data_IF_857541112141
#
_entry.id   IF_857541112141
#
_cell.length_a   1.000
_cell.length_b   1.000
_cell.length_c   1.000
_cell.angle_alpha   90.00
_cell.angle_beta   90.00
_cell.angle_gamma   90.00
#
_symmetry.space_group_name_H-M   'P 1'
#
loop_
_entity.id
_entity.type
_entity.pdbx_description
1 polymer ?
#
# COMPACT_ATOMS: atom_id res chain seq x y z
N UNK A 1 59.57 42.44 40.19
CA UNK A 1 58.56 42.92 39.31
C UNK A 1 59.15 42.93 37.85
N UNK A 2 58.09 42.19 36.93
CA UNK A 2 58.40 42.33 35.28
C UNK A 2 56.91 41.72 35.18
N UNK A 3 55.88 42.75 34.57
CA UNK A 3 55.06 42.35 34.42
C UNK A 3 55.05 41.95 33.07
N UNK A 4 54.50 40.70 32.54
CA UNK A 4 54.39 40.20 31.13
C UNK A 4 53.13 40.14 30.87
N UNK A 5 53.04 40.59 29.34
CA UNK A 5 51.42 41.37 29.25
C UNK A 5 51.04 39.78 27.94
N UNK A 6 49.98 39.22 28.35
CA UNK A 6 49.79 37.94 27.10
C UNK A 6 48.68 38.83 26.40
N UNK A 7 49.04 39.05 25.11
CA UNK A 7 48.11 39.35 24.53
C UNK A 7 47.47 38.21 23.57
N UNK A 8 46.27 37.93 23.96
CA UNK A 8 45.10 36.98 23.59
C UNK A 8 44.63 36.88 22.00
N UNK A 9 45.02 36.58 20.84
CA UNK A 9 44.67 36.72 19.53
C UNK A 9 43.34 35.53 19.32
N UNK A 10 42.48 35.78 19.53
CA UNK A 10 41.09 34.94 19.25
C UNK A 10 40.91 34.85 17.44
N UNK A 11 41.12 33.87 17.61
CA UNK A 11 41.16 33.59 15.61
C UNK A 11 39.48 32.97 15.61
N UNK A 12 38.62 33.66 15.31
CA UNK A 12 37.27 33.65 14.78
C UNK A 12 37.56 32.25 13.63
N UNK A 13 37.00 30.85 13.88
CA UNK A 13 36.61 30.10 12.67
C UNK A 13 35.41 30.33 12.21
N UNK A 14 35.56 31.14 10.58
CA UNK A 14 34.21 31.02 9.85
C UNK A 14 33.97 29.96 9.43
N UNK A 15 33.17 28.93 9.99
CA UNK A 15 32.29 27.65 9.81
C UNK A 15 31.69 28.13 8.17
N UNK A 16 32.34 27.78 6.82
CA UNK A 16 31.37 27.95 5.67
C UNK A 16 30.59 26.93 5.28
N UNK A 17 29.85 27.07 5.67
CA UNK A 17 28.58 26.19 5.85
C UNK A 17 27.86 25.79 4.25
N UNK A 18 28.72 24.46 3.58
CA UNK A 18 28.42 24.01 2.40
C UNK A 18 26.98 23.59 2.46
N UNK A 19 26.09 24.81 1.52
CA UNK A 19 25.27 24.69 1.47
C UNK A 19 24.83 23.78 0.46
N UNK A 20 24.71 22.21 0.53
CA UNK A 20 24.49 21.73 -0.37
C UNK A 20 22.92 21.66 -0.94
N UNK A 21 22.58 22.99 -2.36
CA UNK A 21 21.32 22.51 -2.53
C UNK A 21 21.31 21.79 -3.75
N UNK A 22 20.63 20.90 -2.25
CA UNK A 22 19.97 19.41 -3.92
C UNK A 22 19.47 20.25 -5.07
N UNK A 23 19.04 20.18 -6.04
CA UNK A 23 18.68 20.61 -7.12
C UNK A 23 17.28 19.97 -6.73
N UNK A 24 15.72 20.57 -6.78
CA UNK A 24 15.32 19.62 -6.75
C UNK A 24 14.37 19.23 -8.13
N UNK A 25 15.40 18.50 -8.45
CA UNK A 25 14.55 17.63 -9.80
C UNK A 25 13.45 17.35 -9.12
N UNK A 26 12.00 17.13 -9.55
CA UNK A 26 10.92 16.23 -9.22
C UNK A 26 11.06 14.83 -10.04
N UNK A 27 12.25 13.94 -9.63
CA UNK A 27 11.77 12.76 -9.64
C UNK A 27 10.40 12.32 -8.57
N UNK A 28 9.67 12.44 -9.63
CA UNK A 28 8.05 12.55 -9.03
C UNK A 28 7.25 10.95 -8.48
N UNK A 29 8.10 10.31 -7.96
CA UNK A 29 7.43 9.16 -7.03
C UNK A 29 6.18 9.47 -6.45
N UNK A 30 4.78 8.84 -6.84
CA UNK A 30 3.84 9.19 -6.29
C UNK A 30 3.57 7.97 -5.65
N UNK A 31 2.34 8.13 -4.60
CA UNK A 31 2.22 7.11 -3.40
C UNK A 31 0.48 7.50 -3.07
N UNK A 32 0.44 6.39 -3.01
CA UNK A 32 -1.86 6.50 -3.00
C UNK A 32 -1.80 5.07 -2.83
N UNK A 33 -3.35 5.00 -2.87
CA UNK A 33 -4.11 3.79 -1.55
C UNK A 33 -5.34 3.44 -2.37
N UNK A 34 -5.27 2.27 -2.46
CA UNK A 34 -6.50 1.63 -2.63
C UNK A 34 -6.85 0.52 -1.84
N UNK A 35 -8.17 -0.08 -1.77
CA UNK A 35 -9.04 -0.99 -1.30
C UNK A 35 -8.17 -2.28 -1.63
N UNK A 36 -8.47 -3.40 -0.56
CA UNK A 36 -8.10 -4.83 -0.69
C UNK A 36 -8.87 -5.75 -2.21
N UNK A 37 -9.98 -5.19 -2.58
CA UNK A 37 -11.03 -5.49 -3.45
C UNK A 37 -10.57 -5.18 -5.07
N UNK A 38 -9.96 -4.67 -4.97
CA UNK A 38 -8.98 -3.75 -6.79
C UNK A 38 -7.78 -4.17 -7.04
N UNK A 39 -7.37 -4.82 -8.24
CA UNK A 39 -6.13 -5.01 -8.77
C UNK A 39 -5.89 -4.06 -9.80
N UNK A 40 -4.20 -3.57 -9.00
CA UNK A 40 -4.19 -2.47 -10.22
C UNK A 40 -2.39 -2.84 -11.25
N UNK A 41 -3.26 -2.90 -12.18
CA UNK A 41 -2.19 -2.88 -13.08
C UNK A 41 -0.75 -1.89 -13.19
N UNK A 42 0.25 -2.93 -13.42
CA UNK A 42 1.27 -2.93 -13.05
C UNK A 42 2.00 -1.46 -14.04
N UNK A 43 1.71 -1.49 -15.34
CA UNK A 43 2.16 -0.89 -16.49
C UNK A 43 0.97 0.49 -16.10
N UNK A 44 0.25 0.74 -15.93
CA UNK A 44 -0.82 1.95 -16.15
C UNK A 44 -1.21 2.34 -14.91
N UNK A 45 -1.28 1.28 -14.03
CA UNK A 45 -1.61 2.18 -12.29
C UNK A 45 -3.03 2.54 -12.44
N UNK A 46 -3.89 1.81 -13.72
CA UNK A 46 -5.67 1.83 -13.87
C UNK A 46 -6.01 -0.10 -12.72
N UNK A 47 -7.13 0.38 -12.16
CA UNK A 47 -8.15 -1.20 -11.68
C UNK A 47 -8.39 -1.70 -12.93
N UNK A 48 -8.39 -3.18 -12.84
CA UNK A 48 -9.10 -4.29 -13.89
C UNK A 48 -10.50 -4.15 -13.57
N UNK A 49 -10.97 -3.44 -12.46
CA UNK A 49 -12.42 -3.70 -12.20
C UNK A 49 -12.76 -2.05 -12.61
N UNK A 50 -11.92 -1.22 -13.49
CA UNK A 50 -12.64 0.03 -14.07
C UNK A 50 -13.63 -0.47 -15.27
N UNK A 51 -14.83 -1.50 -15.16
CA UNK A 51 -15.58 -1.83 -16.15
C UNK A 51 -16.87 -1.66 -15.54
N UNK A 52 -17.14 -0.76 -15.69
CA UNK A 52 -19.16 -0.57 -15.46
C UNK A 52 -19.85 -1.49 -16.52
N UNK A 53 -19.64 -2.01 -17.43
CA UNK A 53 -19.93 -2.73 -18.08
C UNK A 53 -20.04 -4.23 -17.71
N UNK A 54 -19.53 -4.67 -16.73
CA UNK A 54 -19.36 -5.87 -15.69
C UNK A 54 -20.25 -5.34 -14.79
N UNK A 55 -19.70 -4.93 -14.17
CA UNK A 55 -20.53 -4.76 -12.88
C UNK A 55 -20.79 -3.16 -12.35
N UNK A 56 -21.76 -2.50 -12.57
CA UNK A 56 -21.84 -0.73 -12.04
C UNK A 56 -21.40 -0.47 -10.97
N UNK A 57 -21.65 -1.22 -9.77
CA UNK A 57 -20.94 -0.52 -8.58
C UNK A 57 -19.42 -0.62 -8.89
N UNK A 58 -18.60 -1.17 -9.32
CA UNK A 58 -17.20 -0.90 -9.53
C UNK A 58 -17.08 0.08 -9.79
N UNK A 59 -15.92 0.81 -8.98
CA UNK A 59 -14.79 1.87 -9.40
C UNK A 59 -14.43 2.41 -10.70
N UNK A 60 -15.19 3.90 -11.10
CA UNK A 60 -14.93 4.67 -12.02
C UNK A 60 -14.37 5.89 -11.99
N UNK A 61 -13.05 6.23 -12.87
CA UNK A 61 -12.84 7.40 -12.53
C UNK A 61 -11.56 7.67 -12.17
N UNK A 62 -11.10 8.90 -11.42
CA UNK A 62 -9.30 8.79 -10.78
C UNK A 62 -9.28 8.34 -9.32
N UNK A 63 -8.87 6.95 -9.17
CA UNK A 63 -9.00 6.48 -8.23
C UNK A 63 -7.47 6.49 -7.19
N UNK A 64 -6.31 7.34 -8.06
CA UNK A 64 -5.44 8.11 -7.52
C UNK A 64 -5.57 9.32 -6.32
N UNK A 65 -6.62 9.65 -6.63
CA UNK A 65 -7.29 10.72 -5.89
C UNK A 65 -8.50 10.17 -4.78
N UNK A 66 -9.14 9.43 -4.90
CA UNK A 66 -10.07 8.71 -3.66
C UNK A 66 -11.01 7.62 -4.37
N UNK A 67 -10.63 6.66 -3.31
CA UNK A 67 -11.73 5.40 -3.33
C UNK A 67 -12.44 5.27 -2.04
N UNK A 68 -13.06 3.71 -1.72
CA UNK A 68 -14.10 4.05 -0.58
C UNK A 68 -13.00 3.91 0.54
N UNK A 69 -12.17 3.71 0.49
CA UNK A 69 -10.66 3.46 1.51
C UNK A 69 -9.84 5.01 1.64
N UNK A 70 -9.67 5.40 0.30
CA UNK A 70 -8.19 6.36 0.42
C UNK A 70 -8.87 7.77 -0.18
N UNK A 71 -8.19 8.73 0.35
CA UNK A 71 -8.33 10.36 0.35
C UNK A 71 -7.20 10.72 0.31
N UNK A 72 -6.86 11.29 -1.15
CA UNK A 72 -5.34 11.79 -1.21
C UNK A 72 -5.13 13.03 -0.78
N UNK A 73 -6.49 14.07 -0.64
CA UNK A 73 -6.36 15.40 -0.16
C UNK A 73 -6.29 15.10 1.29
N UNK A 74 -6.78 14.47 2.14
CA UNK A 74 -6.16 14.17 3.55
C UNK A 74 -4.74 13.15 3.56
N UNK A 75 -4.65 12.43 2.48
CA UNK A 75 -3.09 11.65 2.46
C UNK A 75 -3.71 10.65 3.47
N UNK A 76 -5.04 9.86 3.48
CA UNK A 76 -5.40 9.20 4.35
C UNK A 76 -6.23 7.53 3.95
N UNK A 77 -5.54 6.83 4.72
CA UNK A 77 -6.52 5.65 4.45
C UNK A 77 -6.94 5.52 5.89
N UNK A 78 -8.77 4.95 5.05
CA UNK A 78 -9.58 4.81 6.08
C UNK A 78 -10.45 3.33 6.46
N UNK A 79 -10.29 2.77 7.48
CA UNK A 79 -10.57 1.25 7.51
C UNK A 79 -11.29 1.48 8.54
N UNK A 80 -12.61 -0.01 8.48
CA UNK A 80 -13.22 -0.22 9.92
C UNK A 80 -13.36 -1.99 10.13
N UNK A 81 -12.84 -2.20 11.28
CA UNK A 81 -13.07 -3.97 11.66
C UNK A 81 -13.64 -4.27 12.64
N UNK A 82 -13.92 -5.06 12.78
CA UNK A 82 -14.12 -5.77 13.97
C UNK A 82 -12.74 -6.45 15.14
N UNK A 83 -12.97 -6.77 16.17
CA UNK A 83 -12.36 -7.37 16.65
C UNK A 83 -12.12 -8.66 16.17
N UNK A 84 -10.68 -9.60 16.26
CA UNK A 84 -10.37 -11.08 15.55
C UNK A 84 -10.46 -11.06 13.95
N UNK A 85 -10.24 -9.89 13.19
CA UNK A 85 -10.76 -9.77 11.88
C UNK A 85 -9.36 -9.05 11.21
N UNK A 86 -9.16 -9.43 9.63
CA UNK A 86 -7.87 -8.97 9.26
C UNK A 86 -8.83 -8.08 8.56
N UNK A 87 -8.15 -7.11 8.33
CA UNK A 87 -8.93 -5.61 7.32
C UNK A 87 -7.66 -5.31 6.30
N UNK A 88 -7.84 -5.44 5.40
CA UNK A 88 -6.68 -4.79 4.73
C UNK A 88 -6.69 -3.60 3.34
N UNK A 89 -5.78 -3.28 3.06
CA UNK A 89 -5.65 -2.17 1.86
C UNK A 89 -4.20 -2.13 1.01
N UNK A 90 -4.34 -1.35 -0.07
CA UNK A 90 -2.98 -1.75 -1.04
C UNK A 90 -2.48 0.08 -0.89
N UNK A 91 -0.96 0.41 -1.04
CA UNK A 91 -0.26 1.31 -1.00
C UNK A 91 0.24 0.80 -2.40
N UNK A 92 0.15 1.76 -3.44
CA UNK A 92 0.83 2.03 -4.68
C UNK A 92 1.95 3.11 -5.10
N UNK A 93 3.11 2.30 -5.18
CA UNK A 93 4.11 3.37 -5.29
C UNK A 93 4.16 3.63 -7.04
N UNK A 94 3.67 4.28 -7.65
CA UNK A 94 4.58 4.86 -9.02
C UNK A 94 5.25 5.81 -9.21
N UNK A 95 5.70 5.45 -10.07
CA UNK A 95 7.00 6.18 -11.25
C UNK A 95 6.21 6.94 -11.92
N UNK A 96 6.39 8.40 -11.65
CA UNK A 96 5.63 9.42 -12.67
C UNK A 96 5.91 10.01 -13.92
N UNK A 97 5.55 10.06 -14.39
CA UNK A 97 6.12 10.29 -16.50
C UNK A 97 7.06 10.58 -16.30
N UNK A 98 7.99 11.81 -15.40
CA UNK A 98 8.99 12.48 -15.60
C UNK A 98 10.26 11.17 -15.55
N UNK A 99 10.37 10.47 -14.90
CA UNK A 99 11.32 9.45 -14.69
C UNK A 99 11.26 8.61 -15.87
N UNK A 100 12.38 8.63 -16.29
CA UNK A 100 13.26 7.72 -17.40
C UNK A 100 12.75 6.14 -17.08
N UNK A 101 11.91 5.84 -18.32
CA UNK A 101 11.99 4.09 -18.21
C UNK A 101 13.08 3.47 -17.87
N UNK A 102 14.37 3.66 -17.99
CA UNK A 102 15.23 2.73 -17.58
C UNK A 102 15.61 2.74 -16.03
N UNK A 103 15.43 3.90 -15.56
CA UNK A 103 16.15 4.37 -14.35
C UNK A 103 14.58 3.62 -13.24
N UNK A 104 15.98 2.62 -12.35
CA UNK A 104 15.28 2.09 -11.26
C UNK A 104 14.94 3.11 -9.94
N UNK A 105 13.68 3.34 -9.70
CA UNK A 105 13.58 3.67 -8.28
C UNK A 105 13.67 2.21 -7.25
N UNK A 106 14.35 2.54 -6.33
CA UNK A 106 14.52 1.42 -4.93
C UNK A 106 13.36 2.26 -3.59
N UNK A 107 12.20 1.97 -3.86
CA UNK A 107 11.40 2.47 -2.74
C UNK A 107 11.53 1.42 -1.29
N UNK A 108 11.75 1.70 -0.09
CA UNK A 108 11.00 1.39 1.44
C UNK A 108 10.08 1.90 1.54
N UNK A 109 9.13 0.67 2.15
CA UNK A 109 8.13 0.57 2.87
C UNK A 109 7.84 0.05 4.18
N UNK A 110 7.58 0.54 5.56
CA UNK A 110 7.41 0.82 6.61
C UNK A 110 6.07 1.17 7.05
N UNK A 111 5.42 0.04 7.84
CA UNK A 111 4.33 0.45 8.98
C UNK A 111 4.66 -0.33 9.99
N UNK A 112 4.81 0.49 10.89
CA UNK A 112 4.91 -0.10 11.99
C UNK A 112 4.17 -0.34 13.34
N UNK A 113 3.27 0.51 13.51
CA UNK A 113 2.50 0.57 14.27
C UNK A 113 1.00 1.25 14.45
N UNK A 114 -0.19 1.12 14.90
CA UNK A 114 -1.28 2.24 15.25
C UNK A 114 -1.89 2.40 16.24
N UNK A 115 -1.97 3.31 16.53
CA UNK A 115 -2.14 3.51 18.05
C UNK A 115 -3.58 4.23 18.50
N UNK A 116 -3.93 3.52 19.54
CA UNK A 116 -5.82 3.73 20.03
C UNK A 116 -5.88 3.99 21.70
N UNK A 117 -7.42 4.20 21.95
CA UNK A 117 -7.68 4.55 23.05
C UNK A 117 -6.68 3.72 24.22
N UNK A 118 -6.64 4.41 25.30
CA UNK A 118 -5.72 4.15 26.35
C UNK A 118 -4.74 3.68 26.53
N UNK A 119 -4.11 4.20 25.09
CA UNK A 119 -2.18 3.83 24.94
C UNK A 119 -2.30 2.18 24.47
N UNK A 120 -3.58 1.85 23.79
CA UNK A 120 -3.31 0.40 23.32
C UNK A 120 -2.96 0.51 22.08
N UNK A 121 -2.18 -0.15 21.10
CA UNK A 121 -1.26 -0.27 20.08
C UNK A 121 -1.10 -1.62 19.37
N UNK A 122 -1.50 -1.44 17.94
CA UNK A 122 -1.68 -2.45 16.75
C UNK A 122 -0.26 -2.63 16.22
N UNK A 123 0.45 -3.70 16.62
CA UNK A 123 2.05 -3.54 15.85
C UNK A 123 2.52 -4.86 15.95
N UNK A 124 3.85 -4.87 15.24
CA UNK A 124 4.64 -6.12 14.91
C UNK A 124 3.96 -7.10 14.20
N UNK A 125 3.64 -8.41 14.73
CA UNK A 125 3.08 -9.35 13.44
C UNK A 125 1.59 -9.09 12.90
N UNK A 126 1.32 -7.68 14.13
CA UNK A 126 -0.32 -7.66 13.66
C UNK A 126 -0.94 -6.42 12.35
N UNK A 127 0.43 -5.98 12.03
CA UNK A 127 0.85 -4.78 10.83
C UNK A 127 1.63 -5.49 10.00
N UNK A 128 1.02 -5.91 8.99
CA UNK A 128 2.11 -6.95 7.89
C UNK A 128 1.94 -6.25 6.31
N UNK A 129 3.39 -5.40 5.89
CA UNK A 129 3.07 -5.36 4.23
C UNK A 129 3.63 -5.99 3.49
N UNK A 130 3.03 -6.39 2.80
CA UNK A 130 3.80 -7.48 1.61
C UNK A 130 3.94 -6.92 0.18
N UNK A 131 4.89 -6.92 -0.60
CA UNK A 131 4.96 -6.68 -2.16
C UNK A 131 4.39 -7.84 -2.71
N UNK A 132 3.11 -7.60 -3.77
CA UNK A 132 2.14 -7.78 -4.51
C UNK A 132 3.15 -8.95 -5.78
N UNK A 133 3.18 -9.74 -6.15
CA UNK A 133 4.01 -10.45 -7.34
C UNK A 133 2.95 -10.67 -8.04
N UNK A 134 3.30 -9.77 -9.31
CA UNK A 134 2.47 -10.14 -10.78
C UNK A 134 2.30 -11.35 -11.41
N UNK A 135 1.48 -11.72 -11.74
CA UNK A 135 1.39 -12.83 -12.92
C UNK A 135 1.11 -12.54 -14.10
N UNK A 136 1.42 -12.99 -15.11
CA UNK A 136 0.83 -12.49 -16.31
C UNK A 136 -0.43 -13.34 -16.54
N UNK A 137 -1.38 -13.08 -17.05
CA UNK A 137 -2.10 -13.94 -17.78
C UNK A 137 -2.33 -13.57 -18.93
N UNK A 138 -2.09 -14.59 -20.06
CA UNK A 138 -2.18 -14.71 -21.26
C UNK A 138 -3.36 -15.14 -21.80
N UNK A 139 -4.59 -15.97 -21.02
CA UNK A 139 -4.98 -16.76 -21.27
C UNK A 139 -6.36 -16.82 -20.38
N UNK A 140 -7.87 -15.97 -20.79
CA UNK A 140 -8.77 -16.19 -20.52
C UNK A 140 -9.23 -17.42 -19.62
N UNK A 141 -9.37 -17.34 -18.78
CA UNK A 141 -10.55 -18.41 -17.91
C UNK A 141 -12.08 -18.65 -18.59
N UNK A 142 -11.69 -19.94 -18.91
CA UNK A 142 -13.24 -20.64 -19.33
C UNK A 142 -14.63 -20.93 -18.14
N UNK A 143 -15.91 -20.39 -19.13
CA UNK A 143 -16.59 -20.50 -18.11
C UNK A 143 -16.91 -19.44 -17.36
N UNK A 144 -16.75 -18.01 -17.42
CA UNK A 144 -16.89 -17.67 -16.30
C UNK A 144 -16.23 -15.86 -17.48
N UNK A 145 -16.85 -15.82 -18.94
CA UNK A 145 -16.37 -15.03 -19.76
C UNK A 145 -16.93 -13.48 -19.61
N UNK A 146 -18.29 -13.39 -18.94
CA UNK A 146 -18.78 -12.25 -18.93
C UNK A 146 -18.16 -11.42 -17.97
N UNK A 147 -17.61 -12.27 -16.78
CA UNK A 147 -17.38 -11.69 -15.93
C UNK A 147 -15.48 -11.52 -15.45
N UNK A 148 -14.73 -11.92 -16.68
CA UNK A 148 -13.31 -11.90 -16.86
C UNK A 148 -13.34 -10.64 -16.88
N UNK A 149 -12.07 -10.26 -15.64
CA UNK A 149 -10.95 -8.44 -15.84
C UNK A 149 -10.65 -8.64 -17.02
N UNK A 150 -10.46 -9.60 -17.60
CA UNK A 150 -9.85 -9.49 -18.86
C UNK A 150 -7.87 -10.32 -18.86
N UNK A 151 -7.06 -9.81 -19.88
CA UNK A 151 -5.85 -9.93 -19.69
C UNK A 151 -4.89 -9.14 -19.41
N UNK A 152 -3.63 -9.57 -18.71
CA UNK A 152 -2.77 -8.46 -18.39
C UNK A 152 -2.02 -9.02 -17.06
N UNK A 153 -1.67 -8.21 -16.43
CA UNK A 153 -0.32 -8.48 -15.23
C UNK A 153 -1.68 -8.63 -14.19
N UNK A 154 -1.09 -9.44 -12.96
CA UNK A 154 -2.77 -9.45 -12.00
C UNK A 154 -1.79 -9.56 -10.61
N UNK A 155 -2.26 -8.57 -9.77
CA UNK A 155 -0.84 -8.94 -8.23
C UNK A 155 -2.00 -10.26 -7.17
N UNK A 156 -1.28 -10.90 -7.62
CA UNK A 156 -1.73 -12.53 -7.14
C UNK A 156 -0.64 -12.78 -5.99
N UNK A 157 0.25 -13.01 -6.42
CA UNK A 157 1.23 -13.49 -4.49
C UNK A 157 1.84 -12.51 -3.88
N UNK A 158 1.36 -12.70 -2.90
CA UNK A 158 2.29 -11.79 -1.70
C UNK A 158 3.55 -12.01 -1.06
N UNK A 159 4.57 -11.04 -1.54
CA UNK A 159 5.90 -11.49 -0.89
C UNK A 159 6.13 -11.02 0.39
N UNK A 160 6.43 -11.69 1.54
CA UNK A 160 6.61 -11.17 2.89
C UNK A 160 7.93 -10.46 3.11
N UNK A 161 8.43 -9.70 3.96
CA UNK A 161 9.40 -9.09 4.21
C UNK A 161 9.70 -9.71 5.87
N UNK A 162 10.79 -10.28 6.15
CA UNK A 162 11.46 -10.72 7.05
C UNK A 162 11.09 -9.66 8.29
N UNK A 163 10.45 -9.21 9.23
CA UNK A 163 9.80 -8.65 10.35
C UNK A 163 10.76 -7.54 10.97
N UNK A 164 9.99 -6.28 11.45
CA UNK A 164 11.01 -5.33 11.86
C UNK A 164 12.47 -5.06 10.75
N UNK A 165 12.00 -5.56 9.59
CA UNK A 165 13.14 -4.32 8.06
C UNK A 165 11.83 -4.15 7.38
N UNK A 166 12.29 -2.56 6.46
CA UNK A 166 11.63 -1.80 5.58
C UNK A 166 10.71 -2.89 4.56
N UNK A 167 10.23 -2.97 3.79
CA UNK A 167 10.02 -4.01 2.27
C UNK A 167 10.39 -2.92 1.37
N UNK A 168 11.78 -3.32 1.14
CA UNK A 168 12.48 -2.72 -0.02
C UNK A 168 12.37 -3.31 -1.46
N UNK A 169 12.14 -2.46 -2.57
CA UNK A 169 11.98 -3.50 -4.05
C UNK A 169 12.83 -3.13 -4.52
N UNK A 170 12.96 -2.99 -6.44
CA UNK A 170 12.97 -2.34 -7.99
C UNK A 170 11.59 -2.27 -8.04
N UNK A 171 12.15 -0.51 -8.82
CA UNK A 171 11.14 -0.44 -9.93
C UNK A 171 11.59 0.31 -10.97
N UNK A 172 11.54 -0.55 -11.73
CA UNK A 172 11.03 -2.14 -11.94
C UNK A 172 11.22 -3.05 -11.80
N UNK A 173 11.09 -4.01 -11.47
CA UNK A 173 11.24 -5.04 -10.42
C UNK A 173 11.52 -6.26 -11.71
N UNK A 174 13.16 -6.02 -11.65
CA UNK A 174 13.71 -6.94 -12.60
C UNK A 174 13.62 -8.36 -12.27
N UNK A 175 13.41 -8.86 -10.83
CA UNK A 175 12.91 -10.17 -11.07
C UNK A 175 11.59 -10.47 -11.16
N UNK A 176 10.78 -9.93 -11.18
CA UNK A 176 9.28 -10.39 -11.66
C UNK A 176 8.72 -9.84 -12.91
N UNK A 177 9.94 -9.51 -13.87
CA UNK A 177 10.22 -9.31 -15.25
C UNK A 177 9.00 -9.17 -16.03
N UNK A 178 8.41 -7.96 -15.25
CA UNK A 178 7.17 -7.43 -16.14
C UNK A 178 7.98 -6.85 -17.03
N UNK A 179 8.78 -6.05 -16.93
CA UNK A 179 8.98 -5.49 -18.49
C UNK A 179 9.54 -3.86 -18.01
N UNK A 180 9.98 -2.96 -18.99
CA UNK A 180 10.46 -1.67 -18.87
C UNK A 180 8.77 -0.92 -19.08
N UNK A 181 7.89 -1.35 -19.28
CA UNK A 181 6.63 -0.98 -19.68
C UNK A 181 5.90 -0.53 -17.62
N UNK A 182 6.74 -1.44 -16.68
CA UNK A 182 6.48 -1.52 -15.16
C UNK A 182 6.34 -0.09 -14.79
N UNK A 183 5.84 1.12 -14.54
CA UNK A 183 5.40 1.87 -13.69
C UNK A 183 4.84 1.74 -11.96
N UNK A 184 4.40 1.24 -11.89
CA UNK A 184 3.41 0.90 -10.38
C UNK A 184 3.64 -0.78 -9.76
N UNK A 185 4.15 -0.49 -8.72
CA UNK A 185 4.64 -1.67 -7.55
C UNK A 185 3.56 -1.36 -6.71
N UNK A 186 2.67 -2.60 -6.50
CA UNK A 186 1.57 -2.52 -5.01
C UNK A 186 2.25 -3.16 -4.01
N UNK A 187 2.05 -2.61 -2.73
CA UNK A 187 2.12 -3.44 -1.53
C UNK A 187 0.96 -3.49 -0.77
N UNK A 188 0.53 -4.99 -0.69
CA UNK A 188 -0.54 -5.16 0.68
C UNK A 188 -0.25 -4.80 1.68
N UNK A 189 -1.01 -4.35 2.49
CA UNK A 189 -1.06 -4.64 4.03
C UNK A 189 -1.80 -4.96 4.87
N UNK A 190 -1.81 -6.10 5.36
CA UNK A 190 -2.55 -6.46 6.66
C UNK A 190 -2.79 -6.07 8.19
N UNK A 191 -3.82 -5.97 8.21
CA UNK A 191 -4.04 -5.39 9.41
C UNK A 191 -4.88 -6.64 10.30
N UNK A 192 -4.05 -7.23 11.57
CA UNK A 192 -4.90 -8.30 12.11
C UNK A 192 -5.37 -7.17 13.57
N UNK A 193 -6.53 -7.41 14.01
CA UNK A 193 -6.99 -6.55 15.00
C UNK A 193 -7.28 -7.71 16.12
N UNK A 194 -6.34 -7.91 17.39
CA UNK A 194 -6.62 -8.65 17.98
C UNK A 194 -7.68 -8.73 18.54
N UNK A 195 -8.07 -10.19 19.13
CA UNK A 195 -9.65 -10.27 19.57
C UNK A 195 -9.89 -9.74 20.86
N UNK A 196 -8.40 -9.96 22.04
CA UNK A 196 -9.14 -9.32 23.36
C UNK A 196 -9.06 -8.15 23.47
N UNK A 197 -10.17 -7.62 24.28
CA UNK A 197 -10.77 -5.95 24.36
C UNK A 197 -9.69 -5.34 24.38
N UNK A 198 -8.63 -6.37 25.47
CA UNK A 198 -7.86 -4.99 26.57
C UNK A 198 -6.52 -5.23 25.59
N UNK A 199 -6.38 -5.86 24.50
CA UNK A 199 -5.68 -5.59 23.44
C UNK A 199 -5.81 -4.71 22.56
N UNK A 200 -7.40 -4.75 21.75
CA UNK A 200 -7.61 -3.98 21.52
C UNK A 200 -8.71 -3.41 21.50
N UNK A 201 -8.99 -2.67 22.89
CA UNK A 201 -10.57 -1.93 22.93
C UNK A 201 -10.87 -0.88 21.47
N UNK A 202 -12.27 -1.04 21.43
CA UNK A 202 -12.74 -0.30 20.34
C UNK A 202 -12.72 1.23 20.44
N UNK A 203 -13.04 1.79 19.46
CA UNK A 203 -12.30 3.56 18.87
C UNK A 203 -11.23 3.46 17.82
N UNK A 204 -10.88 4.68 17.65
CA UNK A 204 -9.98 4.77 16.28
C UNK A 204 -8.55 4.50 16.63
N UNK A 205 -8.02 4.40 15.76
CA UNK A 205 -6.27 3.83 15.93
C UNK A 205 -5.99 4.35 14.60
N UNK A 206 -4.80 5.31 15.16
CA UNK A 206 -4.10 5.94 14.17
C UNK A 206 -2.80 5.38 13.81
N UNK A 207 -1.84 5.67 12.76
CA UNK A 207 -0.83 5.48 12.47
C UNK A 207 -0.38 5.93 10.83
N UNK A 208 0.76 5.71 11.01
CA UNK A 208 1.15 5.73 9.28
C UNK A 208 2.29 5.10 8.49
N UNK A 209 1.85 5.20 7.56
CA UNK A 209 2.88 4.36 6.80
C UNK A 209 3.41 5.33 5.54
N UNK A 210 5.05 5.52 6.30
CA UNK A 210 6.12 5.95 5.34
C UNK A 210 6.80 4.67 4.36
N UNK A 211 6.91 5.53 3.32
CA UNK A 211 7.51 4.94 1.77
C UNK A 211 8.47 5.85 1.18
N UNK A 212 9.96 5.62 1.89
CA UNK A 212 11.09 6.43 1.24
C UNK A 212 11.48 5.72 -0.09
N UNK A 213 12.53 6.42 -0.82
CA UNK A 213 13.05 6.30 -1.99
C UNK A 213 14.42 6.84 -2.17
N UNK A 214 15.22 6.81 -2.90
CA UNK A 214 16.64 7.92 -3.36
C UNK A 214 16.08 9.22 -3.52
N UNK A 215 16.30 10.22 -2.76
CA UNK A 215 15.92 11.95 -3.06
C UNK A 215 14.15 12.18 -2.99
N UNK A 216 13.82 11.14 -1.73
CA UNK A 216 12.09 11.53 -1.44
C UNK A 216 11.44 10.68 -0.35
N UNK A 217 10.56 11.07 0.21
CA UNK A 217 9.82 10.29 0.73
C UNK A 217 8.18 10.87 0.58
N UNK A 218 7.08 9.76 1.24
CA UNK A 218 5.69 10.01 1.02
C UNK A 218 5.48 9.45 2.29
N UNK A 219 4.45 10.01 3.21
CA UNK A 219 3.61 9.45 3.92
C UNK A 219 1.84 8.99 3.72
N UNK A 220 1.61 7.91 4.40
CA UNK A 220 0.11 7.80 4.38
C UNK A 220 -0.56 7.75 5.34
N UNK A 221 -1.05 8.65 6.17
CA UNK A 221 -1.86 8.54 7.46
C UNK A 221 -3.14 7.39 7.26
N UNK A 222 -3.06 6.50 8.57
CA UNK A 222 -3.48 5.09 8.12
C UNK A 222 -5.03 5.11 9.81
N UNK A 223 -6.13 5.25 9.54
CA UNK A 223 -7.10 5.49 10.51
C UNK A 223 -8.09 4.18 10.35
N UNK A 224 -7.83 3.64 11.23
CA UNK A 224 -8.72 1.98 11.51
C UNK A 224 -9.85 2.43 12.82
N UNK A 225 -10.99 2.38 12.34
CA UNK A 225 -11.98 2.11 13.65
C UNK A 225 -12.27 0.62 13.98
N UNK A 226 -11.97 0.30 15.23
CA UNK A 226 -12.54 -1.14 15.93
C UNK A 226 -13.67 -0.75 16.28
N UNK A 227 -14.38 -1.68 15.91
CA UNK A 227 -16.17 -1.61 16.31
C UNK A 227 -16.29 -2.22 17.94
N UNK A 228 -16.87 -2.21 18.64
CA UNK A 228 -17.17 -2.54 19.67
C UNK A 228 -18.13 -4.13 19.52
N UNK A 229 -16.96 -5.01 18.81
CA UNK A 229 -17.57 -6.42 18.90
C UNK A 229 -16.92 -7.21 18.30
N UNK A 230 -16.46 -8.53 18.63
CA UNK A 230 -15.79 -9.80 18.02
C UNK A 230 -16.24 -10.79 17.21
N UNK A 231 -15.29 -10.98 15.96
CA UNK A 231 -15.79 -11.96 15.13
C UNK A 231 -15.40 -13.54 16.08
N UNK A 232 -16.06 -14.69 15.75
CA UNK A 232 -15.71 -15.74 16.33
C UNK A 232 -14.61 -16.60 16.11
N UNK A 233 -14.20 -17.25 16.48
CA UNK A 233 -12.59 -17.91 15.81
C UNK A 233 -13.35 -19.08 14.76
N UNK A 234 -14.88 -19.39 14.78
CA UNK A 234 -15.48 -20.89 14.18
C UNK A 234 -16.33 -20.03 13.18
N UNK A 235 -16.33 -20.37 11.81
CA UNK A 235 -17.07 -19.74 10.82
C UNK A 235 -18.76 -21.07 11.18
N UNK A 236 -19.71 -20.72 11.50
CA UNK A 236 -21.17 -21.23 11.24
C UNK A 236 -21.67 -20.90 10.04
N UNK A 237 -21.42 -20.17 9.28
CA UNK A 237 -21.69 -20.11 8.33
C UNK A 237 -21.90 -21.62 7.40
N UNK A 238 -22.23 -22.13 6.72
CA UNK A 238 -21.69 -23.19 5.80
C UNK A 238 -21.30 -22.90 4.44
N UNK A 239 -19.88 -22.32 4.38
CA UNK A 239 -18.70 -22.02 3.17
C UNK A 239 -19.41 -22.99 1.88
N UNK A 240 -19.30 -22.61 0.49
CA UNK A 240 -19.37 -22.93 -0.39
C UNK A 240 -17.97 -22.43 -1.24
N UNK A 241 -16.73 -23.38 -1.59
CA UNK A 241 -16.18 -22.53 -2.41
C UNK A 241 -15.96 -23.36 -3.56
N UNK A 242 -16.70 -24.26 -3.87
CA UNK A 242 -16.55 -24.80 -5.08
C UNK A 242 -17.89 -25.01 -6.04
N UNK A 243 -18.78 -24.02 -6.58
CA UNK A 243 -19.80 -24.06 -7.07
C UNK A 243 -19.68 -24.34 -8.77
N UNK A 244 -19.83 -25.85 -9.02
CA UNK A 244 -20.01 -26.32 -10.20
C UNK A 244 -21.14 -25.79 -10.74
N UNK A 245 -22.28 -24.93 -10.49
CA UNK A 245 -23.07 -24.27 -10.54
C UNK A 245 -23.32 -23.55 -11.51
N UNK A 246 -22.02 -22.53 -12.04
CA UNK A 246 -21.43 -21.52 -12.33
C UNK A 246 -21.30 -22.46 -13.80
N UNK A 247 -20.81 -23.31 -13.77
CA UNK A 247 -20.50 -24.01 -15.29
C UNK A 247 -21.45 -24.32 -16.03
N UNK A 248 -22.79 -24.47 -15.78
CA UNK A 248 -24.15 -24.40 -16.31
C UNK A 248 -24.97 -23.43 -16.48
N UNK A 249 -24.23 -22.36 -16.29
CA UNK A 249 -24.85 -20.81 -15.80
C UNK A 249 -25.27 -20.13 -17.56
N UNK A 250 -26.34 -19.84 -18.03
CA UNK A 250 -26.32 -19.70 -19.31
C UNK A 250 -25.16 -17.86 -18.89
N UNK A 251 -25.09 -17.33 -20.26
CA UNK A 251 -23.97 -16.29 -20.16
C UNK A 251 -24.89 -15.13 -19.74
N UNK A 252 -26.28 -15.20 -20.13
CA UNK A 252 -26.78 -14.30 -19.60
C UNK A 252 -27.04 -13.54 -18.15
N UNK A 253 -26.94 -14.53 -17.40
CA UNK A 253 -27.37 -14.72 -15.87
C UNK A 253 -26.33 -14.95 -15.34
N UNK A 254 -24.81 -14.59 -15.73
CA UNK A 254 -23.46 -13.64 -15.14
C UNK A 254 -23.09 -12.95 -14.40
N UNK A 255 -24.06 -11.64 -15.11
CA UNK A 255 -24.05 -10.40 -14.83
C UNK A 255 -25.48 -9.73 -13.88
N UNK A 256 -26.30 -10.96 -13.88
CA UNK A 256 -27.34 -10.81 -12.38
C UNK A 256 -27.36 -10.39 -11.15
#
# INVERSE_FOLDING_TARGET
>A
MRTSLSVLMVLGLLGATVGCSAAAGSDSVHVWAAGDGVRVNPETGKFFEDRPDIHKDYPTGDYRKRSAVWDASAGRVALKAARNEFVSFQVVVEKGDSHPADQTVKPAVTCTSLRGPDGAEIAGANVAPFKAWYVKVNRKTHGYDKLSLGLGWYPDALIPVAQGRPLSFDLPDAKNAIGPTQRNQTVWVDIFVPRDRKDAPPGTYKGELAVAWPGGSRTIDVELDVWDFALPDDIHCRGDIFNVTLLDMAPEKELL
#
